data_IF_851757062379
#
_entry.id   IF_851757062379
#
_cell.length_a   1.000
_cell.length_b   1.000
_cell.length_c   1.000
_cell.angle_alpha   90.00
_cell.angle_beta   90.00
_cell.angle_gamma   90.00
#
_symmetry.space_group_name_H-M   'P 1'
#
loop_
_entity.id
_entity.type
_entity.pdbx_description
1 polymer ?
#
# COMPACT_ATOMS: atom_id res chain seq x y z
N UNK A 1 15.53 9.07 13.77
CA UNK A 1 15.15 9.17 12.43
C UNK A 1 14.53 8.59 11.81
N UNK A 2 14.37 6.78 12.12
CA UNK A 2 13.78 5.74 11.55
C UNK A 2 12.06 5.96 11.94
N UNK A 3 11.74 6.67 12.86
CA UNK A 3 10.34 6.48 12.72
C UNK A 3 9.65 7.82 12.36
N UNK A 4 10.82 8.56 11.79
CA UNK A 4 10.10 10.04 11.07
C UNK A 4 9.91 9.33 9.87
N UNK A 5 11.07 8.85 9.40
CA UNK A 5 11.00 7.87 7.52
C UNK A 5 9.58 7.31 7.44
N UNK A 6 9.03 6.14 8.75
CA UNK A 6 8.53 5.10 8.68
C UNK A 6 7.37 6.41 8.40
N UNK A 7 6.97 6.97 8.83
CA UNK A 7 5.74 7.42 9.46
C UNK A 7 5.36 8.57 7.82
N UNK A 8 6.38 8.99 7.33
CA UNK A 8 6.79 9.78 6.29
C UNK A 8 6.06 8.86 4.91
N UNK A 9 7.34 8.12 5.10
CA UNK A 9 6.32 6.58 4.11
C UNK A 9 5.40 6.09 4.08
N UNK A 10 4.75 5.84 5.01
CA UNK A 10 3.74 5.48 5.65
C UNK A 10 2.04 6.81 5.05
N UNK A 11 2.47 7.88 5.32
CA UNK A 11 1.52 8.86 4.55
C UNK A 11 1.72 9.18 3.57
N UNK A 12 2.64 9.02 2.70
CA UNK A 12 2.84 9.58 1.34
C UNK A 12 2.72 7.86 0.64
N UNK A 13 2.45 6.51 1.16
CA UNK A 13 2.39 5.68 0.64
C UNK A 13 0.47 5.44 0.74
N UNK A 14 0.26 5.96 1.89
CA UNK A 14 -1.76 5.96 1.76
C UNK A 14 -2.02 6.72 0.67
N UNK A 15 -1.64 8.20 1.05
CA UNK A 15 -1.92 9.65 -0.04
C UNK A 15 -1.94 8.68 -1.43
N UNK A 16 -0.97 8.60 -1.88
CA UNK A 16 -0.43 7.82 -3.47
C UNK A 16 -0.92 6.58 -3.55
N UNK A 17 -1.32 5.97 -2.71
CA UNK A 17 -2.46 4.83 -3.09
C UNK A 17 -4.01 4.85 -3.13
N UNK A 18 -4.21 6.00 -2.50
CA UNK A 18 -5.94 6.36 -2.38
C UNK A 18 -6.08 6.97 -3.60
N UNK A 19 -5.06 8.24 -3.84
CA UNK A 19 -5.19 8.60 -5.61
C UNK A 19 -5.33 7.70 -6.37
N UNK A 20 -4.42 6.88 -6.68
CA UNK A 20 -4.11 5.75 -7.76
C UNK A 20 -5.42 4.68 -7.84
N UNK A 21 -6.06 4.31 -6.74
CA UNK A 21 -7.23 3.60 -6.85
C UNK A 21 -8.39 4.51 -7.22
N UNK A 22 -8.75 5.71 -6.44
CA UNK A 22 -9.49 6.76 -7.16
C UNK A 22 -9.58 6.95 -8.34
N UNK A 23 -8.03 7.36 -9.20
CA UNK A 23 -7.97 7.89 -10.44
C UNK A 23 -8.39 6.37 -11.42
N UNK A 24 -7.54 5.10 -10.99
CA UNK A 24 -8.01 4.06 -11.77
C UNK A 24 -9.27 3.42 -11.80
N UNK A 25 -10.63 4.03 -10.65
CA UNK A 25 -11.50 3.69 -10.84
C UNK A 25 -12.62 4.73 -11.71
N UNK A 26 -11.82 5.71 -11.57
CA UNK A 26 -12.63 6.96 -12.50
C UNK A 26 -12.41 6.89 -14.09
N UNK A 27 -10.75 6.35 -14.45
CA UNK A 27 -10.23 6.29 -15.76
C UNK A 27 -11.13 4.83 -16.10
N UNK A 28 -10.96 3.41 -15.60
CA UNK A 28 -12.11 2.55 -15.62
C UNK A 28 -13.53 2.77 -16.38
N UNK A 29 -13.92 3.28 -15.18
CA UNK A 29 -15.26 4.06 -15.59
C UNK A 29 -15.37 4.93 -16.78
N UNK A 30 -14.62 5.78 -17.51
CA UNK A 30 -14.83 6.61 -18.31
C UNK A 30 -14.17 5.68 -19.64
N UNK A 31 -13.01 4.23 -19.45
CA UNK A 31 -12.79 4.19 -20.89
C UNK A 31 -11.47 4.89 -20.81
N UNK A 32 -10.81 5.29 -20.21
CA UNK A 32 -9.44 6.29 -20.51
C UNK A 32 -8.34 5.67 -20.15
N UNK A 33 -7.18 5.83 -20.79
CA UNK A 33 -5.79 5.35 -20.72
C UNK A 33 -5.36 6.22 -19.39
N UNK A 34 -4.31 5.63 -19.39
CA UNK A 34 -3.58 6.40 -17.45
C UNK A 34 -2.80 7.71 -18.10
N UNK A 35 -3.09 9.27 -17.34
CA UNK A 35 -2.25 9.38 -18.38
C UNK A 35 -0.94 9.82 -16.85
N UNK A 36 0.50 10.37 -17.79
CA UNK A 36 1.51 11.16 -16.57
C UNK A 36 1.51 11.00 -15.29
N UNK A 37 0.83 12.21 -14.61
CA UNK A 37 0.30 12.05 -13.37
C UNK A 37 -0.08 10.24 -12.51
N UNK A 38 -0.97 9.85 -13.18
CA UNK A 38 -1.48 8.45 -12.85
C UNK A 38 -0.70 7.93 -12.55
N UNK A 39 0.31 7.78 -13.23
CA UNK A 39 1.68 6.66 -13.89
C UNK A 39 2.58 6.77 -12.68
N UNK A 40 2.94 8.20 -12.50
CA UNK A 40 3.92 8.52 -11.28
C UNK A 40 3.21 8.34 -10.03
N UNK A 41 2.19 7.66 -9.75
CA UNK A 41 1.36 7.99 -8.51
C UNK A 41 1.67 6.03 -8.52
N UNK A 42 1.08 5.04 -9.12
CA UNK A 42 1.51 4.06 -9.17
C UNK A 42 2.95 3.61 -8.72
N UNK A 43 3.79 4.30 -9.57
CA UNK A 43 5.10 3.72 -9.41
C UNK A 43 5.61 4.66 -8.37
N UNK A 44 5.48 5.76 -7.14
CA UNK A 44 5.32 6.43 -5.72
C UNK A 44 4.82 5.40 -5.26
N UNK A 45 3.46 4.84 -5.18
CA UNK A 45 2.97 3.83 -4.07
C UNK A 45 3.43 1.97 -4.49
N UNK A 46 4.24 1.88 -5.64
CA UNK A 46 4.89 0.58 -5.63
C UNK A 46 6.47 0.19 -5.04
N UNK A 47 6.92 1.98 -5.09
CA UNK A 47 8.33 2.32 -4.57
C UNK A 47 8.37 2.59 -2.84
N UNK A 48 7.55 2.76 -2.69
CA UNK A 48 7.09 3.55 -0.98
C UNK A 48 6.55 2.26 -0.22
N UNK A 49 5.67 1.42 -0.66
CA UNK A 49 5.10 -0.04 -0.14
C UNK A 49 6.62 -0.66 0.29
N UNK A 50 7.29 -1.21 -0.27
CA UNK A 50 8.48 -1.93 0.13
C UNK A 50 9.59 -1.22 1.44
N UNK A 51 9.19 0.04 0.81
CA UNK A 51 10.31 0.90 2.06
C UNK A 51 9.40 1.40 3.28
N UNK A 52 8.20 1.14 3.29
CA UNK A 52 7.33 1.25 4.39
C UNK A 52 7.12 -0.08 5.12
N UNK A 53 7.49 -1.21 4.28
CA UNK A 53 7.18 -2.11 5.36
C UNK A 53 8.63 -2.36 5.61
N UNK A 54 9.89 -1.92 4.93
CA UNK A 54 11.33 -2.43 5.86
C UNK A 54 11.49 -1.19 6.59
N UNK A 55 11.63 0.03 6.50
CA UNK A 55 11.35 0.86 7.78
C UNK A 55 10.70 0.36 9.15
N UNK A 56 9.15 0.10 8.21
CA UNK A 56 8.37 -0.73 9.92
C UNK A 56 8.90 -1.58 10.19
N UNK A 57 9.64 -2.82 10.01
CA UNK A 57 10.57 -3.86 10.10
C UNK A 57 11.53 -3.45 10.94
N UNK A 58 12.23 -2.83 11.00
CA UNK A 58 13.76 -2.20 11.09
C UNK A 58 13.06 -1.17 12.85
N UNK A 59 11.93 -0.82 12.71
CA UNK A 59 11.65 -0.17 14.06
C UNK A 59 10.95 -0.85 14.62
N UNK A 60 10.04 -1.99 14.80
CA UNK A 60 9.75 -3.10 15.14
C UNK A 60 10.79 -4.23 15.61
N UNK A 61 12.17 -4.20 15.15
CA UNK A 61 13.67 -4.85 15.32
C UNK A 61 13.36 -4.78 17.05
N UNK A 62 13.06 -3.78 17.86
CA UNK A 62 13.60 -3.54 18.74
C UNK A 62 12.42 -3.50 19.89
N UNK A 63 10.87 -3.46 19.49
CA UNK A 63 9.81 -3.58 20.23
C UNK A 63 8.91 -4.67 19.79
N UNK A 64 8.00 -5.04 21.02
CA UNK A 64 7.43 -5.47 21.30
C UNK A 64 6.03 -5.76 20.61
N UNK A 65 6.27 -5.86 19.38
CA UNK A 65 4.39 -5.46 18.99
C UNK A 65 3.37 -6.52 18.75
N UNK A 66 1.84 -6.17 18.64
CA UNK A 66 1.06 -7.59 18.36
C UNK A 66 1.56 -8.40 16.98
N UNK A 67 1.31 -9.66 16.80
CA UNK A 67 1.59 -10.41 15.55
C UNK A 67 0.70 -9.93 14.61
N UNK A 68 -0.45 -9.47 15.11
CA UNK A 68 -1.63 -9.21 14.39
C UNK A 68 -1.10 -8.09 12.87
N UNK A 69 -0.61 -7.04 13.86
CA UNK A 69 0.46 -5.84 13.12
C UNK A 69 1.22 -6.36 11.91
N UNK A 70 2.29 -6.81 12.58
CA UNK A 70 2.75 -7.43 11.35
C UNK A 70 2.72 -8.20 10.31
N UNK A 71 1.29 -8.88 10.15
CA UNK A 71 0.76 -9.93 9.31
C UNK A 71 -0.24 -8.38 8.45
N UNK A 72 -0.45 -7.47 8.96
CA UNK A 72 -1.27 -6.62 8.33
C UNK A 72 -0.10 -5.46 7.40
N UNK A 73 0.67 -5.62 7.78
CA UNK A 73 1.90 -4.96 7.27
C UNK A 73 2.64 -5.60 5.97
N UNK A 74 2.59 -6.94 6.18
CA UNK A 74 3.27 -7.25 5.33
C UNK A 74 2.46 -8.06 4.27
N UNK A 75 1.10 -8.34 4.08
CA UNK A 75 0.05 -8.82 3.74
C UNK A 75 0.41 -7.98 2.38
N UNK A 76 0.03 -6.92 2.11
CA UNK A 76 -0.18 -6.32 0.52
C UNK A 76 0.67 -6.79 -0.25
N UNK A 77 2.29 -6.94 0.26
CA UNK A 77 3.19 -8.03 -0.97
C UNK A 77 2.83 -8.97 -1.29
N UNK A 78 2.45 -10.25 0.05
CA UNK A 78 1.54 -11.54 -0.33
C UNK A 78 0.64 -11.47 -1.24
N UNK A 79 -0.29 -10.24 -0.90
CA UNK A 79 -1.47 -10.12 -2.50
C UNK A 79 -1.29 -9.63 -3.37
N UNK A 80 -0.20 -8.56 -3.36
CA UNK A 80 0.76 -8.43 -5.10
C UNK A 80 1.18 -9.45 -5.30
N UNK A 81 1.93 -10.68 -4.96
CA UNK A 81 2.43 -11.67 -6.07
C UNK A 81 1.18 -12.66 -5.90
N UNK A 82 0.28 -13.44 -5.23
CA UNK A 82 -0.68 -14.07 -5.52
C UNK A 82 -1.57 -13.73 -6.29
N UNK A 83 -2.33 -12.26 -6.68
CA UNK A 83 -3.07 -11.74 -7.42
C UNK A 83 -2.59 -10.99 -8.70
N UNK A 84 -1.44 -11.43 -8.61
CA UNK A 84 -0.18 -10.65 -10.42
C UNK A 84 -0.68 -11.30 -11.27
N UNK A 85 -1.57 -12.66 -11.55
CA UNK A 85 -2.16 -13.54 -12.62
C UNK A 85 -2.53 -12.76 -13.59
N UNK A 86 -2.32 -12.54 -14.48
CA UNK A 86 -2.71 -11.31 -15.64
C UNK A 86 -3.90 -11.94 -15.89
N UNK A 87 -4.80 -13.13 -15.82
CA UNK A 87 -5.80 -13.57 -15.84
C UNK A 87 -7.40 -12.52 -14.88
N UNK A 88 -6.66 -12.67 -13.89
CA UNK A 88 -7.57 -11.73 -12.92
C UNK A 88 -7.13 -10.90 -13.07
N UNK A 89 -5.84 -10.16 -12.91
CA UNK A 89 -5.82 -8.73 -13.39
C UNK A 89 -6.74 -8.24 -14.60
N UNK A 90 -7.05 -8.70 -15.72
CA UNK A 90 -7.91 -8.16 -16.68
C UNK A 90 -9.20 -8.41 -16.04
N UNK A 91 -9.64 -9.60 -15.88
CA UNK A 91 -10.86 -9.75 -15.20
C UNK A 91 -11.17 -8.03 -14.29
N UNK A 92 -10.57 -8.28 -12.74
CA UNK A 92 -10.91 -7.61 -11.84
C UNK A 92 -9.86 -6.25 -11.84
N UNK A 93 -9.42 -5.68 -12.44
CA UNK A 93 -7.95 -4.93 -12.39
C UNK A 93 -8.23 -4.10 -10.90
N UNK A 94 -9.44 -3.69 -10.60
CA UNK A 94 -9.27 -2.83 -8.93
C UNK A 94 -9.24 -3.53 -8.37
N UNK A 95 -9.29 -4.95 -8.03
CA UNK A 95 -9.34 -5.76 -7.13
C UNK A 95 -7.85 -5.96 -6.22
N UNK A 96 -6.75 -6.27 -6.71
CA UNK A 96 -5.56 -5.90 -6.11
C UNK A 96 -5.52 -4.96 -5.38
N UNK A 97 -5.73 -3.35 -6.00
CA UNK A 97 -5.51 -2.07 -5.50
C UNK A 97 -6.58 -1.82 -4.34
N UNK A 98 -7.26 -2.44 -4.33
CA UNK A 98 -8.48 -2.20 -3.49
C UNK A 98 -8.06 -3.40 -2.25
N UNK A 99 -7.71 -4.04 -2.33
CA UNK A 99 -7.46 -5.01 -0.96
C UNK A 99 -5.84 -4.82 -0.52
N UNK A 100 -5.07 -3.94 -1.51
CA UNK A 100 -3.64 -3.11 -0.66
C UNK A 100 -4.48 -2.29 0.00
N UNK A 101 -5.18 -1.31 -0.44
CA UNK A 101 -5.75 0.04 0.33
C UNK A 101 -6.69 -0.43 1.46
N UNK A 102 -7.09 -1.10 1.88
CA UNK A 102 -7.55 -2.17 3.01
C UNK A 102 -6.67 -2.44 3.87
N UNK A 103 -5.85 -2.80 3.73
CA UNK A 103 -4.81 -3.93 3.99
C UNK A 103 -3.85 -2.91 4.57
N UNK A 104 -3.12 -1.33 3.90
CA UNK A 104 -2.49 -0.40 4.75
C UNK A 104 -3.34 0.29 5.05
N UNK A 105 -4.35 0.46 5.03
CA UNK A 105 -5.25 1.64 5.52
C UNK A 105 -5.20 0.53 6.92
N UNK A 106 -5.17 -0.57 7.27
CA UNK A 106 -6.00 -1.32 8.70
C UNK A 106 -4.34 -1.38 9.30
N UNK A 107 -3.67 -1.54 8.26
CA UNK A 107 -1.81 -1.35 9.20
C UNK A 107 -1.70 0.15 9.47
N UNK A 108 -2.14 1.16 8.42
CA UNK A 108 -1.67 2.58 9.45
C UNK A 108 -2.41 2.65 10.36
N UNK A 109 -3.52 2.36 10.81
CA UNK A 109 -4.62 2.41 11.87
C UNK A 109 -4.32 1.43 12.83
N UNK A 110 -3.52 0.46 13.00
CA UNK A 110 -3.04 -0.35 13.92
C UNK A 110 -2.28 0.18 14.21
N UNK A 111 -0.94 0.63 13.60
CA UNK A 111 0.47 1.85 14.18
C UNK A 111 0.07 2.64 14.83
N UNK A 112 -1.16 3.25 14.62
CA UNK A 112 -1.71 4.88 15.37
C UNK A 112 -2.06 4.50 17.14
N UNK A 113 -2.74 3.27 16.53
CA UNK A 113 -3.54 2.92 17.71
C UNK A 113 -2.51 2.16 18.81
N UNK A 114 -1.18 1.35 18.05
CA UNK A 114 -0.13 0.75 18.98
C UNK A 114 1.05 1.98 19.11
N UNK A 115 0.55 3.42 18.81
CA UNK A 115 1.83 4.24 19.00
C UNK A 115 3.03 3.90 18.30
N UNK A 116 3.28 2.86 17.38
CA UNK A 116 4.02 2.32 16.57
C UNK A 116 4.59 3.02 15.85
#
# INVERSE_FOLDING_TARGET
>A
MLLILHLTSAILLVISHGFFLFRSAFLLKKGRAPTLPDRISINLSQLLLPVTILTGLLNLANRTVPFYHMILGISPIIFMFILRKRSFRQSHPLLLPFINGILLAAAFLSGLLLRC
#
